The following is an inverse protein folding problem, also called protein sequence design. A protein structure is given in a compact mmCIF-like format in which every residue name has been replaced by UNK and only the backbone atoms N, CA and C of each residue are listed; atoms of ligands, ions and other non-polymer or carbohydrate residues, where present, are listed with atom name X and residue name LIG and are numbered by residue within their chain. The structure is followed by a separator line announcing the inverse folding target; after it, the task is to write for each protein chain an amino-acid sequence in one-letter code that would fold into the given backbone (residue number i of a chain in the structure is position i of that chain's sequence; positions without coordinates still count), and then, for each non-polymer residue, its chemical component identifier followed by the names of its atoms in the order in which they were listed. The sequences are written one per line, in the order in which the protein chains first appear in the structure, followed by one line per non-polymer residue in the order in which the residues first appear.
data_IF_192130375129
#
_entry.id   IF_192130375129
#
_cell.length_a   1.000
_cell.length_b   1.000
_cell.length_c   1.000
_cell.angle_alpha   90.00
_cell.angle_beta   90.00
_cell.angle_gamma   90.00
#
_symmetry.space_group_name_H-M   'P 1'
#
loop_
_entity.id
_entity.type
_entity.pdbx_description
1 polymer ?
#
# COMPACT_ATOMS: atom_id res chain seq x y z
N UNK A 1 11.95 -2.84 0.09
CA UNK A 1 10.65 -2.21 0.32
C UNK A 1 9.47 -2.85 -0.27
N UNK A 2 9.30 -3.54 -1.22
CA UNK A 2 8.10 -4.29 -1.77
C UNK A 2 7.35 -5.25 -0.40
N UNK A 3 8.62 -6.19 0.09
CA UNK A 3 7.63 -6.96 1.13
C UNK A 3 7.39 -6.92 2.25
N UNK A 4 7.56 -5.75 2.98
CA UNK A 4 6.57 -5.16 3.53
C UNK A 4 5.52 -4.90 3.46
N UNK A 5 5.19 -4.35 2.22
CA UNK A 5 3.55 -3.73 2.26
C UNK A 5 2.87 -5.00 1.56
N UNK A 6 3.63 -6.53 1.19
CA UNK A 6 3.08 -7.37 0.60
C UNK A 6 3.03 -8.08 2.45
N UNK A 7 3.11 -8.14 3.16
CA UNK A 7 3.03 -8.78 4.23
C UNK A 7 2.07 -7.67 5.38
N UNK A 8 1.86 -6.29 5.21
CA UNK A 8 0.79 -5.39 5.52
C UNK A 8 -0.65 -5.87 4.82
N UNK A 9 -0.59 -5.60 3.52
CA UNK A 9 -1.34 -5.80 2.58
C UNK A 9 -2.52 -7.43 2.97
N UNK A 10 -1.24 -8.49 3.12
CA UNK A 10 -1.48 -10.14 3.34
C UNK A 10 -2.28 -10.31 4.70
N UNK A 11 -1.84 -9.22 5.67
CA UNK A 11 -2.31 -9.33 7.27
C UNK A 11 -3.33 -8.95 7.14
N UNK A 12 -4.26 -7.42 6.44
CA UNK A 12 -4.91 -7.22 6.43
C UNK A 12 -5.88 -7.79 5.61
N UNK A 13 -5.56 -8.12 4.78
CA UNK A 13 -6.90 -8.84 3.61
C UNK A 13 -7.25 -9.95 3.78
N UNK A 14 -6.66 -10.98 4.30
CA UNK A 14 -6.91 -12.51 4.82
C UNK A 14 -6.46 -12.89 3.73
N UNK A 15 -5.40 -13.01 2.67
CA UNK A 15 -4.69 -14.14 1.41
C UNK A 15 -5.17 -13.66 0.39
N UNK A 16 -5.66 -12.12 -0.22
CA UNK A 16 -6.05 -12.10 -1.57
C UNK A 16 -4.89 -11.70 -2.36
N UNK A 17 -5.14 -12.08 -3.47
CA UNK A 17 -3.79 -11.67 -4.64
C UNK A 17 -3.48 -10.43 -4.71
N UNK A 18 -2.65 -9.55 -4.25
CA UNK A 18 -2.23 -7.98 -4.71
C UNK A 18 -1.18 -7.84 -5.42
N UNK A 19 -2.20 -7.00 -6.14
CA UNK A 19 -1.24 -6.30 -7.51
C UNK A 19 -0.77 -5.05 -7.01
N UNK A 20 0.83 -4.59 -7.55
CA UNK A 20 1.24 -3.58 -7.62
C UNK A 20 1.32 -2.96 -9.13
N UNK A 21 -0.01 -2.80 -9.64
CA UNK A 21 0.17 -2.47 -10.94
C UNK A 21 0.22 -0.65 -10.98
N UNK A 22 1.01 -0.03 -10.30
CA UNK A 22 0.71 1.35 -10.66
C UNK A 22 2.39 1.97 -9.64
N UNK A 23 3.11 3.10 -10.29
CA UNK A 23 4.57 2.70 -9.53
C UNK A 23 3.92 4.06 -8.30
N UNK A 24 5.29 3.84 -6.91
CA UNK A 24 5.34 4.09 -5.60
C UNK A 24 5.94 5.66 -5.93
N UNK A 25 5.06 6.21 -5.02
CA UNK A 25 5.39 7.96 -5.46
C UNK A 25 5.31 8.44 -3.46
N UNK A 26 6.70 9.54 -3.65
CA UNK A 26 7.25 9.64 -2.55
C UNK A 26 6.43 10.99 -2.20
N UNK A 27 6.37 11.40 -1.27
CA UNK A 27 5.30 12.63 -0.56
C UNK A 27 6.87 13.14 0.29
N UNK A 28 6.97 14.04 -0.31
CA UNK A 28 8.23 14.74 0.64
C UNK A 28 7.65 15.70 1.78
N UNK A 29 6.42 16.35 1.67
CA UNK A 29 5.78 17.07 2.61
C UNK A 29 5.90 16.51 3.85
N UNK A 30 5.25 15.26 3.99
CA UNK A 30 4.80 14.14 5.05
C UNK A 30 6.04 12.58 5.05
N UNK A 31 7.04 13.24 4.79
CA UNK A 31 7.90 12.61 4.30
C UNK A 31 7.67 10.62 4.45
N UNK A 32 6.65 10.51 3.53
CA UNK A 32 5.44 9.39 3.23
C UNK A 32 5.64 8.65 2.07
N UNK A 33 5.76 7.44 1.56
CA UNK A 33 5.34 6.64 0.31
C UNK A 33 4.18 6.36 0.09
N UNK A 34 3.51 6.58 -0.97
CA UNK A 34 2.02 6.53 -1.66
C UNK A 34 2.21 5.53 -2.26
N UNK A 35 1.57 4.72 -1.80
CA UNK A 35 1.61 2.82 -2.17
C UNK A 35 0.73 2.14 -2.52
N UNK A 36 0.45 3.07 -3.81
CA UNK A 36 -0.97 2.01 -4.72
C UNK A 36 -1.22 0.48 -4.59
N UNK A 37 -2.15 -0.16 -4.51
CA UNK A 37 -1.88 -1.36 -4.78
C UNK A 37 -3.41 -1.97 -5.02
N UNK A 38 -3.80 -3.18 -5.77
CA UNK A 38 -5.10 -3.84 -5.72
C UNK A 38 -5.24 -5.02 -4.98
N UNK A 39 -6.41 -5.05 -4.55
CA UNK A 39 -6.83 -6.95 -3.87
C UNK A 39 -8.20 -6.93 -4.07
N UNK A 40 -7.83 -8.47 -4.82
CA UNK A 40 -9.76 -8.71 -5.46
C UNK A 40 -10.26 -7.45 -6.02
N UNK A 41 -9.57 -6.91 -7.07
CA UNK A 41 -9.94 -5.77 -8.13
C UNK A 41 -10.51 -4.59 -7.71
N UNK A 42 -10.45 -4.50 -6.29
CA UNK A 42 -10.39 -2.90 -5.52
C UNK A 42 -8.88 -2.31 -5.50
N UNK A 43 -9.15 -1.55 -5.66
CA UNK A 43 -7.86 0.17 -5.35
C UNK A 43 -7.74 0.27 -4.37
N UNK A 44 -6.81 0.39 -3.61
CA UNK A 44 -6.09 0.50 -2.36
C UNK A 44 -5.04 1.59 -2.33
N UNK A 45 -4.75 2.32 -1.40
CA UNK A 45 -4.16 3.26 -1.58
C UNK A 45 -3.00 3.08 -0.13
N UNK A 46 -1.83 2.28 0.01
CA UNK A 46 -1.19 2.84 1.83
C UNK A 46 -0.21 3.88 1.75
N UNK A 47 -0.54 4.43 2.99
CA UNK A 47 0.89 5.76 3.32
C UNK A 47 1.67 5.09 4.00
N UNK A 48 2.89 5.09 3.35
CA UNK A 48 4.13 4.34 4.64
C UNK A 48 4.99 5.45 4.70
N UNK A 49 5.89 5.15 6.20
CA UNK A 49 7.42 6.10 6.55
C UNK A 49 8.38 5.10 5.32
N UNK A 50 9.25 6.32 5.37
CA UNK A 50 10.38 5.63 4.71
C UNK A 50 11.35 4.77 5.13
N UNK A 51 10.91 4.26 6.32
CA UNK A 51 11.46 3.17 7.15
C UNK A 51 10.53 1.73 6.95
N UNK A 52 9.23 2.04 6.20
CA UNK A 52 8.74 0.92 5.36
C UNK A 52 7.80 0.53 6.36
N UNK A 53 7.32 1.36 7.52
CA UNK A 53 5.86 1.03 8.15
C UNK A 53 4.78 1.61 7.81
N UNK A 54 3.42 1.07 7.57
CA UNK A 54 2.64 1.17 6.61
C UNK A 54 1.80 2.57 8.03
N UNK A 55 1.49 3.56 7.73
CA UNK A 55 0.88 4.57 8.63
C UNK A 55 -0.33 4.37 8.33
N UNK A 56 -1.59 4.50 7.18
CA UNK A 56 -2.63 4.66 6.70
C UNK A 56 -3.12 4.00 5.34
N UNK A 57 -4.06 3.30 5.36
CA UNK A 57 -4.06 2.55 4.60
C UNK A 57 -5.69 3.15 3.93
N UNK A 58 -5.77 3.66 2.44
CA UNK A 58 -7.10 4.10 2.13
C UNK A 58 -7.82 3.30 1.25
N UNK A 59 -9.20 3.52 1.13
CA UNK A 59 -9.75 2.34 0.08
C UNK A 59 -11.05 1.63 0.99
N UNK A 60 -11.60 1.16 0.07
CA UNK A 60 -11.42 0.92 -1.74
C UNK A 60 -12.03 2.20 -2.49
N UNK A 61 -10.96 2.39 -3.14
CA UNK A 61 -11.26 3.45 -4.07
C UNK A 61 -12.14 3.01 -5.60
N UNK A 62 -13.34 2.35 -5.48
CA UNK A 62 -14.25 1.70 -6.40
C UNK A 62 -14.35 3.01 -7.36
#
# INVERSE_FOLDING_TARGET
MKSKIVKYAYRNNKNPKIDFDEDFSYLSDVAQWKVPYRVNGHRYVAKMTCKGWIVDNVGPFD
#
